data_IF_204923618622
#
_entry.id   IF_204923618622
#
_cell.length_a   1.000
_cell.length_b   1.000
_cell.length_c   1.000
_cell.angle_alpha   90.00
_cell.angle_beta   90.00
_cell.angle_gamma   90.00
#
_symmetry.space_group_name_H-M   'P 1'
#
loop_
_entity.id
_entity.type
_entity.pdbx_description
1 polymer ?
#
# COMPACT_ATOMS: atom_id res chain seq x y z
N UNK A 1 7.30 -17.54 -13.69
CA UNK A 1 6.90 -19.16 -13.44
C UNK A 1 5.83 -19.42 -12.23
N UNK A 2 6.02 -18.70 -11.00
CA UNK A 2 5.21 -18.98 -9.67
C UNK A 2 3.84 -18.89 -10.01
N UNK A 3 3.26 -17.59 -10.69
CA UNK A 3 1.40 -17.25 -11.22
C UNK A 3 1.27 -18.07 -12.00
N UNK A 4 1.88 -19.16 -12.71
CA UNK A 4 1.27 -20.17 -13.50
C UNK A 4 1.04 -21.55 -12.69
N UNK A 5 1.92 -21.66 -11.69
CA UNK A 5 1.69 -22.73 -11.12
C UNK A 5 0.78 -21.96 -10.14
N UNK A 6 0.55 -21.19 -9.62
CA UNK A 6 -0.50 -20.50 -8.64
C UNK A 6 -2.27 -21.06 -9.60
N UNK A 7 -2.28 -20.34 -10.47
CA UNK A 7 -3.44 -20.34 -11.45
C UNK A 7 -3.75 -21.76 -12.27
N UNK A 8 -2.12 -23.01 -12.11
CA UNK A 8 -2.80 -23.96 -12.02
C UNK A 8 -3.42 -24.79 -11.12
N UNK A 9 -2.92 -24.71 -9.70
CA UNK A 9 -3.15 -24.85 -8.51
C UNK A 9 -4.70 -24.99 -8.19
N UNK A 10 -4.80 -23.35 -8.55
CA UNK A 10 -6.54 -23.29 -8.55
C UNK A 10 -6.98 -23.44 -9.53
N UNK A 11 -7.19 -23.76 -10.65
CA UNK A 11 -7.86 -24.57 -11.68
C UNK A 11 -7.61 -26.01 -11.57
N UNK A 12 -6.88 -26.44 -11.23
CA UNK A 12 -6.71 -28.10 -10.01
C UNK A 12 -7.85 -27.90 -8.95
N UNK A 13 -8.02 -26.77 -8.09
CA UNK A 13 -8.36 -27.25 -7.27
C UNK A 13 -10.00 -27.03 -7.39
N UNK A 14 -10.58 -25.70 -8.33
CA UNK A 14 -11.69 -25.63 -9.13
C UNK A 14 -12.52 -26.99 -9.85
N UNK A 15 -11.54 -27.99 -10.33
CA UNK A 15 -12.24 -29.05 -11.28
C UNK A 15 -12.21 -30.30 -10.22
N UNK A 16 -11.46 -30.33 -9.07
CA UNK A 16 -11.62 -30.89 -8.03
C UNK A 16 -13.13 -30.96 -7.25
N UNK A 17 -13.74 -29.43 -6.56
CA UNK A 17 -14.50 -29.14 -6.05
C UNK A 17 -15.53 -29.57 -7.09
N UNK A 18 -15.64 -29.11 -8.47
CA UNK A 18 -16.39 -29.07 -9.37
C UNK A 18 -16.84 -30.59 -9.57
N UNK A 19 -16.28 -31.60 -9.34
CA UNK A 19 -16.19 -33.12 -9.91
C UNK A 19 -17.02 -34.06 -8.43
N UNK A 20 -16.01 -32.85 -7.09
CA UNK A 20 -17.15 -33.71 -6.07
C UNK A 20 -18.43 -33.23 -5.44
N UNK A 21 -18.90 -31.63 -6.09
CA UNK A 21 -20.02 -31.88 -6.07
C UNK A 21 -20.84 -32.26 -7.49
N UNK A 22 -20.35 -33.19 -8.31
CA UNK A 22 -21.35 -33.46 -9.73
C UNK A 22 -21.51 -35.08 -8.35
N UNK A 23 -20.42 -35.72 -7.83
CA UNK A 23 -20.08 -36.69 -7.25
C UNK A 23 -21.22 -36.87 -6.48
N UNK A 24 -21.62 -35.49 -5.63
CA UNK A 24 -22.85 -35.29 -4.15
C UNK A 24 -23.98 -35.32 -4.73
N UNK A 25 -24.25 -34.55 -5.72
CA UNK A 25 -25.18 -34.38 -6.84
C UNK A 25 -25.91 -35.24 -7.55
N UNK A 26 -25.38 -36.24 -7.77
CA UNK A 26 -25.75 -37.84 -8.40
C UNK A 26 -25.98 -38.80 -7.25
N UNK A 27 -24.97 -38.98 -6.11
CA UNK A 27 -25.62 -39.57 -4.95
C UNK A 27 -26.94 -39.02 -4.40
N UNK A 28 -27.14 -37.78 -4.32
CA UNK A 28 -28.40 -37.60 -4.00
C UNK A 28 -29.64 -37.66 -4.54
N UNK A 29 -29.51 -37.85 -6.28
CA UNK A 29 -30.80 -37.69 -7.18
C UNK A 29 -30.71 -39.46 -6.99
N UNK A 30 -29.78 -40.30 -6.52
CA UNK A 30 -29.80 -41.51 -6.79
C UNK A 30 -30.48 -42.04 -5.07
N UNK A 31 -30.01 -41.96 -4.29
CA UNK A 31 -30.79 -42.01 -2.93
C UNK A 31 -32.18 -41.10 -3.12
N UNK A 32 -32.88 -40.18 -3.43
CA UNK A 32 -33.99 -39.93 -3.75
C UNK A 32 -34.77 -40.81 -4.61
N UNK A 33 -33.81 -41.05 -5.98
CA UNK A 33 -34.96 -42.04 -6.18
C UNK A 33 -35.38 -43.55 -5.90
N UNK A 34 -33.94 -43.75 -5.38
CA UNK A 34 -34.08 -45.22 -4.54
C UNK A 34 -34.96 -45.17 -3.91
N UNK A 35 -35.39 -44.34 -3.04
CA UNK A 35 -35.65 -44.11 -1.91
C UNK A 35 -38.03 -44.38 -2.78
N UNK A 36 -37.89 -43.59 -3.76
CA UNK A 36 -39.24 -43.22 -4.31
C UNK A 36 -39.86 -45.24 -4.82
N UNK A 37 -38.66 -45.78 -5.47
CA UNK A 37 -38.74 -47.08 -5.85
C UNK A 37 -39.07 -47.55 -4.52
N UNK A 38 -37.94 -48.07 -3.80
CA UNK A 38 -38.62 -48.33 -2.24
C UNK A 38 -40.39 -48.75 -1.91
N UNK A 39 -40.54 -47.01 -1.85
CA UNK A 39 -42.02 -46.87 -0.97
C UNK A 39 -42.64 -47.39 -1.45
N UNK A 40 -42.78 -47.28 -3.61
CA UNK A 40 -43.71 -47.98 -4.61
C UNK A 40 -43.58 -49.79 -4.41
N UNK A 41 -42.74 -50.29 -3.87
CA UNK A 41 -42.23 -51.32 -4.22
C UNK A 41 -43.25 -52.43 -3.19
N UNK A 42 -42.62 -51.83 -1.62
CA UNK A 42 -43.04 -52.07 -0.42
C UNK A 42 -44.93 -51.97 -0.34
N UNK A 43 -45.04 -50.64 -0.50
CA UNK A 43 -46.32 -49.80 -0.71
C UNK A 43 -47.22 -50.49 -1.36
N UNK A 44 -46.45 -51.45 -2.72
CA UNK A 44 -47.37 -51.83 -3.76
C UNK A 44 -48.03 -53.29 -3.54
N UNK A 45 -46.93 -53.66 -2.23
CA UNK A 45 -47.38 -55.19 -1.66
C UNK A 45 -48.29 -54.65 -0.40
N UNK A 46 -48.06 -53.85 -0.11
CA UNK A 46 -49.33 -53.62 1.43
C UNK A 46 -50.75 -53.13 0.63
N UNK A 47 -50.93 -52.57 -0.64
CA UNK A 47 -51.76 -51.96 -1.27
C UNK A 47 -52.45 -53.68 -1.87
N UNK A 48 -51.89 -54.60 -2.22
CA UNK A 48 -52.26 -55.93 -2.97
C UNK A 48 -52.74 -57.04 -1.85
N UNK A 49 -52.46 -56.69 -0.25
CA UNK A 49 -52.67 -56.83 0.86
C UNK A 49 -53.78 -56.97 1.49
N UNK A 50 -54.27 -55.23 0.83
CA UNK A 50 -55.43 -54.73 1.17
C UNK A 50 -55.25 -54.51 2.35
N UNK A 51 -53.74 -54.02 3.05
CA UNK A 51 -53.54 -53.25 4.55
C UNK A 51 -53.46 -51.32 4.26
N UNK A 52 -53.41 -51.14 2.97
CA UNK A 52 -53.31 -49.99 2.58
C UNK A 52 -54.37 -49.47 1.27
N UNK A 53 -54.49 -48.50 1.20
CA UNK A 53 -55.16 -47.93 -0.34
C UNK A 53 -54.20 -47.05 -1.46
N UNK A 54 -54.75 -47.35 -2.23
CA UNK A 54 -54.00 -46.80 -3.40
C UNK A 54 -53.65 -45.11 -3.27
N UNK A 55 -54.79 -44.48 -2.53
CA UNK A 55 -54.79 -42.80 -1.95
C UNK A 55 -54.23 -43.35 -1.20
N UNK A 56 -53.91 -43.00 -0.20
CA UNK A 56 -52.35 -43.29 1.18
C UNK A 56 -51.19 -43.39 0.45
N UNK A 57 -50.84 -44.54 -0.15
CA UNK A 57 -49.92 -44.42 -1.01
C UNK A 57 -49.63 -43.57 -2.04
N UNK A 58 -50.21 -42.49 -2.61
CA UNK A 58 -50.13 -42.17 -3.23
C UNK A 58 -49.54 -40.38 -2.06
N UNK A 59 -50.61 -40.57 -1.31
CA UNK A 59 -50.03 -39.63 -0.52
C UNK A 59 -48.70 -39.32 0.22
N UNK A 60 -48.63 -40.57 0.47
CA UNK A 60 -47.46 -40.96 1.17
C UNK A 60 -46.08 -41.22 0.58
N UNK A 61 -46.21 -40.89 -0.92
CA UNK A 61 -44.93 -41.38 -1.97
C UNK A 61 -45.01 -39.26 -2.52
N UNK A 62 -45.84 -38.60 -2.33
CA UNK A 62 -45.88 -37.14 -1.97
C UNK A 62 -45.33 -36.53 -0.86
N UNK A 63 -45.35 -37.02 0.33
CA UNK A 63 -45.13 -36.38 1.43
C UNK A 63 -43.54 -36.68 1.76
N UNK A 64 -43.07 -37.55 1.38
CA UNK A 64 -41.71 -38.00 1.15
C UNK A 64 -41.17 -37.78 0.89
N UNK A 65 -41.49 -37.14 -0.94
CA UNK A 65 -40.81 -35.85 -1.52
C UNK A 65 -40.59 -35.07 -0.96
N UNK A 66 -41.95 -34.16 -0.76
CA UNK A 66 -41.96 -33.20 0.21
C UNK A 66 -40.28 -33.25 1.28
N UNK A 67 -40.65 -34.21 2.00
CA UNK A 67 -39.53 -34.44 3.10
C UNK A 67 -38.27 -34.35 2.56
N UNK A 68 -38.06 -35.22 1.22
CA UNK A 68 -36.45 -35.29 1.01
C UNK A 68 -35.69 -33.78 0.65
N UNK A 69 -37.48 -33.31 0.00
CA UNK A 69 -36.92 -32.22 -0.78
C UNK A 69 -36.26 -30.74 0.51
N UNK A 70 -37.02 -30.46 1.20
CA UNK A 70 -36.60 -30.09 2.64
C UNK A 70 -35.73 -30.47 3.49
N UNK A 71 -35.33 -31.53 3.24
CA UNK A 71 -33.84 -32.29 3.89
C UNK A 71 -32.49 -31.55 2.74
N UNK A 72 -32.79 -31.90 1.59
CA UNK A 72 -31.50 -31.34 0.64
C UNK A 72 -31.48 -29.87 0.73
N UNK A 73 -32.89 -29.19 0.79
CA UNK A 73 -32.49 -27.47 1.64
C UNK A 73 -31.76 -27.28 2.45
N UNK A 74 -32.14 -28.11 3.43
CA UNK A 74 -31.37 -27.65 5.14
C UNK A 74 -29.88 -28.09 4.83
N UNK A 75 -29.44 -29.43 4.67
CA UNK A 75 -27.98 -29.70 3.82
C UNK A 75 -27.50 -28.73 3.15
N UNK A 76 -27.88 -28.03 2.10
CA UNK A 76 -27.58 -27.09 1.21
C UNK A 76 -27.40 -25.65 2.74
N UNK A 77 -28.40 -25.07 2.87
CA UNK A 77 -28.32 -24.24 3.91
C UNK A 77 -27.05 -24.22 4.99
N UNK A 78 -26.98 -25.99 5.22
CA UNK A 78 -26.14 -25.96 6.89
C UNK A 78 -24.23 -25.65 5.97
N UNK A 79 -24.29 -26.28 4.05
CA UNK A 79 -23.21 -25.61 4.27
C UNK A 79 -22.75 -24.26 3.77
N UNK A 80 -23.46 -23.42 3.00
CA UNK A 80 -23.75 -22.07 2.71
C UNK A 80 -23.22 -21.25 4.58
N UNK A 81 -24.09 -21.97 5.42
CA UNK A 81 -24.02 -21.07 7.06
C UNK A 81 -22.41 -21.44 7.25
N UNK A 82 -21.76 -23.09 7.25
CA UNK A 82 -20.15 -23.04 7.41
C UNK A 82 -19.79 -21.89 6.66
N UNK A 83 -19.69 -21.72 5.20
CA UNK A 83 -18.78 -20.57 4.37
C UNK A 83 -19.37 -19.32 4.97
N UNK A 84 -20.59 -18.69 5.71
CA UNK A 84 -20.59 -17.47 6.36
C UNK A 84 -19.98 -17.44 7.41
N UNK A 85 -19.67 -18.30 8.25
CA UNK A 85 -19.18 -18.45 9.55
C UNK A 85 -17.26 -18.56 9.05
N UNK A 86 -16.69 -19.10 8.23
CA UNK A 86 -15.43 -19.30 7.71
C UNK A 86 -14.71 -17.87 7.63
N UNK A 87 -16.81 -17.02 6.86
CA UNK A 87 -16.42 -15.41 5.99
C UNK A 87 -15.83 -14.59 7.40
N UNK A 88 -16.72 -14.79 8.11
CA UNK A 88 -17.20 -13.80 9.07
C UNK A 88 -15.95 -13.83 9.99
N UNK A 89 -15.46 -15.48 10.60
CA UNK A 89 -14.12 -15.05 11.44
C UNK A 89 -13.26 -14.67 11.08
N UNK A 90 -12.68 -14.61 9.37
CA UNK A 90 -11.69 -13.77 8.68
C UNK A 90 -11.90 -12.02 8.86
N UNK A 91 -13.00 -11.64 8.92
CA UNK A 91 -13.59 -10.09 9.03
C UNK A 91 -13.61 -9.73 10.47
N UNK A 92 -13.50 -10.62 11.41
CA UNK A 92 -13.32 -10.56 12.93
C UNK A 92 -12.05 -10.51 13.69
N UNK A 93 -11.58 -11.34 13.03
CA UNK A 93 -10.16 -11.45 13.09
C UNK A 93 -9.06 -10.07 12.27
N UNK A 94 -9.73 -9.47 11.29
CA UNK A 94 -9.17 -8.46 10.67
C UNK A 94 -9.37 -7.07 11.61
N UNK A 95 -10.74 -7.40 12.35
CA UNK A 95 -11.44 -6.11 12.98
C UNK A 95 -10.73 -5.94 14.01
N UNK A 96 -10.41 -6.92 14.93
CA UNK A 96 -10.41 -7.29 16.56
C UNK A 96 -8.31 -6.93 16.61
N UNK A 97 -7.84 -6.85 15.21
CA UNK A 97 -6.29 -7.39 15.36
C UNK A 97 -5.90 -5.42 16.44
N UNK A 98 -4.78 -5.50 17.41
CA UNK A 98 -4.55 -4.29 17.55
C UNK A 98 -3.34 -3.76 16.89
N UNK A 99 -3.75 -2.66 16.54
CA UNK A 99 -2.32 -2.22 15.62
C UNK A 99 -1.12 -2.08 16.39
N UNK A 100 0.00 -2.10 15.62
CA UNK A 100 1.30 -2.10 16.58
C UNK A 100 1.76 -1.32 17.05
N UNK A 101 1.32 0.25 15.65
CA UNK A 101 1.35 1.62 16.53
C UNK A 101 -0.18 2.22 16.81
N UNK A 102 0.03 2.57 18.04
CA UNK A 102 -1.34 2.46 19.16
C UNK A 102 -2.16 3.69 18.14
N UNK A 103 -3.67 3.76 19.26
CA UNK A 103 -4.07 5.12 18.24
C UNK A 103 -3.42 6.30 18.98
N UNK A 104 -3.94 6.96 17.76
CA UNK A 104 -3.41 8.96 17.64
C UNK A 104 -3.15 9.93 18.79
N UNK A 105 -2.07 9.16 19.84
CA UNK A 105 -2.11 9.65 21.54
C UNK A 105 -0.85 10.21 20.90
N UNK A 106 -0.21 10.50 21.98
CA UNK A 106 1.24 11.77 22.26
C UNK A 106 1.16 12.96 22.38
N UNK A 107 2.50 13.60 22.31
CA UNK A 107 2.42 14.91 22.41
C UNK A 107 2.45 15.73 21.11
N UNK A 108 2.39 16.86 21.23
CA UNK A 108 1.80 17.54 20.07
C UNK A 108 2.53 19.00 20.31
N UNK A 109 3.98 18.67 19.87
CA UNK A 109 4.87 20.34 19.85
C UNK A 109 4.55 21.44 19.44
N UNK A 110 4.43 22.53 20.21
CA UNK A 110 3.93 23.72 20.06
C UNK A 110 4.81 24.27 17.74
N UNK A 111 6.29 24.08 18.17
CA UNK A 111 7.02 24.27 17.06
C UNK A 111 7.96 23.19 16.77
N UNK A 112 8.36 23.23 15.44
CA UNK A 112 9.28 22.03 14.87
C UNK A 112 10.37 22.89 14.16
N UNK A 113 11.49 22.26 14.26
CA UNK A 113 13.11 22.76 13.64
C UNK A 113 13.43 21.75 12.69
N UNK A 114 13.09 20.77 12.70
CA UNK A 114 13.03 19.67 11.40
C UNK A 114 14.66 19.07 11.42
N UNK A 115 14.74 18.95 12.85
CA UNK A 115 16.63 18.22 13.27
C UNK A 115 16.07 16.55 13.00
N UNK A 116 16.36 15.65 12.14
CA UNK A 116 16.40 14.74 12.63
C UNK A 116 17.11 13.89 12.83
N UNK A 117 17.65 12.86 13.67
CA UNK A 117 18.34 11.99 13.76
C UNK A 117 18.14 10.55 14.23
N UNK A 118 18.57 9.24 13.51
CA UNK A 118 18.70 7.82 13.59
C UNK A 118 20.00 7.51 14.26
N UNK A 119 19.68 7.13 15.14
CA UNK A 119 20.66 6.37 16.35
C UNK A 119 20.82 5.37 16.45
N UNK A 120 21.94 4.44 16.05
CA UNK A 120 21.91 2.75 16.23
C UNK A 120 20.54 2.22 15.69
N UNK A 121 20.15 2.56 13.81
CA UNK A 121 18.88 2.17 14.14
C UNK A 121 19.27 0.72 13.26
N UNK A 122 18.57 -0.07 14.15
CA UNK A 122 18.43 -1.66 13.17
C UNK A 122 17.09 -2.50 12.99
N UNK A 123 16.42 -2.75 12.11
CA UNK A 123 15.35 -2.79 11.70
C UNK A 123 14.79 -4.23 10.71
N UNK A 124 13.74 -4.96 11.09
CA UNK A 124 13.81 -6.38 9.99
C UNK A 124 12.36 -6.46 9.74
N UNK A 125 11.33 -6.60 8.89
CA UNK A 125 10.25 -6.78 8.55
C UNK A 125 9.64 -7.43 9.18
N UNK A 126 8.01 -7.57 9.95
CA UNK A 126 7.73 -8.95 10.62
C UNK A 126 7.50 -9.98 9.74
N UNK A 127 7.43 -10.08 8.28
CA UNK A 127 7.49 -11.16 6.89
C UNK A 127 8.27 -11.55 7.27
N UNK A 128 9.73 -11.15 7.56
CA UNK A 128 11.20 -11.98 6.85
C UNK A 128 12.14 -11.46 8.01
N UNK A 129 11.64 -11.57 9.45
CA UNK A 129 12.19 -11.42 11.12
C UNK A 129 13.42 -11.52 10.77
N UNK A 130 14.06 -13.03 9.76
CA UNK A 130 15.49 -13.49 9.79
C UNK A 130 16.43 -12.66 8.85
N UNK A 131 15.96 -11.18 8.18
CA UNK A 131 16.45 -10.70 7.45
C UNK A 131 16.62 -9.33 7.85
N UNK A 132 17.64 -9.01 8.51
CA UNK A 132 17.99 -7.36 8.88
C UNK A 132 18.15 -6.33 7.28
N UNK A 133 17.36 -5.29 7.18
CA UNK A 133 17.13 -4.78 6.33
C UNK A 133 18.06 -3.17 6.90
N UNK A 134 17.81 -2.42 7.88
CA UNK A 134 18.78 -1.89 8.29
C UNK A 134 19.58 -2.39 9.54
N UNK A 135 21.01 -1.78 9.82
CA UNK A 135 21.61 -2.43 10.79
C UNK A 135 22.95 -1.58 11.64
N UNK A 136 22.23 -0.84 12.62
CA UNK A 136 22.77 0.17 13.11
C UNK A 136 23.21 1.25 12.97
N UNK A 137 21.86 1.86 11.76
CA UNK A 137 22.38 3.04 11.08
C UNK A 137 22.09 4.47 12.16
N UNK A 138 23.56 5.09 11.99
CA UNK A 138 23.73 6.53 12.48
C UNK A 138 23.09 7.39 11.28
N UNK A 139 21.91 8.54 11.80
CA UNK A 139 22.23 9.81 10.33
C UNK A 139 21.59 10.63 10.65
N UNK A 140 22.36 11.70 10.57
CA UNK A 140 21.65 13.37 10.81
C UNK A 140 20.96 14.07 9.89
N UNK A 141 19.82 14.16 9.83
CA UNK A 141 19.43 15.35 8.71
C UNK A 141 19.05 16.42 9.56
N UNK A 142 20.09 17.48 9.72
CA UNK A 142 19.90 19.16 10.49
C UNK A 142 18.89 19.87 9.53
N UNK A 143 18.12 20.81 10.66
CA UNK A 143 17.19 22.10 9.99
C UNK A 143 16.91 22.23 8.77
N UNK A 144 16.05 22.33 7.96
CA UNK A 144 16.45 23.11 7.13
C UNK A 144 17.65 22.55 6.00
N UNK A 145 18.04 21.97 5.66
CA UNK A 145 19.13 21.08 4.77
C UNK A 145 18.38 20.01 4.49
N UNK A 146 19.23 20.19 3.12
CA UNK A 146 18.56 18.76 1.79
C UNK A 146 19.85 17.63 2.07
N UNK A 147 19.41 16.56 2.57
CA UNK A 147 20.65 14.81 2.12
C UNK A 147 19.91 14.36 1.32
N UNK A 148 21.06 14.05 0.65
CA UNK A 148 20.63 12.94 -0.53
C UNK A 148 21.06 11.12 -0.19
N UNK A 149 19.90 10.24 -0.05
CA UNK A 149 20.40 9.25 0.41
C UNK A 149 20.54 8.37 -1.07
N UNK A 150 21.74 7.83 -0.90
CA UNK A 150 21.81 6.91 -2.59
C UNK A 150 22.79 5.47 -1.61
N UNK A 151 22.03 4.22 -2.76
CA UNK A 151 22.30 2.84 -2.21
C UNK A 151 21.46 2.21 -3.27
N UNK A 152 22.09 1.50 -3.62
CA UNK A 152 21.53 -0.21 -4.08
C UNK A 152 19.82 0.05 -4.19
N UNK A 153 18.95 -0.72 -4.89
CA UNK A 153 17.84 -1.09 -4.92
C UNK A 153 18.08 -2.34 -3.38
N UNK A 154 17.01 -1.79 -2.33
CA UNK A 154 16.89 -3.11 -1.58
C UNK A 154 17.70 -2.65 -0.26
N UNK A 155 18.76 -2.02 -0.35
CA UNK A 155 19.66 -1.09 0.59
C UNK A 155 18.96 -0.64 1.59
N UNK A 156 17.46 -0.32 1.59
CA UNK A 156 16.60 0.03 3.00
C UNK A 156 16.47 2.00 2.63
N UNK A 157 16.87 2.26 1.73
CA UNK A 157 16.43 3.66 1.46
C UNK A 157 14.49 3.79 1.67
N UNK A 158 13.76 3.18 1.33
CA UNK A 158 12.85 3.49 1.69
C UNK A 158 12.24 3.37 3.37
N UNK A 159 13.01 2.30 3.46
CA UNK A 159 12.44 1.96 5.27
C UNK A 159 13.07 3.03 6.19
N UNK A 160 14.35 3.61 5.62
CA UNK A 160 14.46 4.78 6.76
C UNK A 160 13.69 5.72 6.43
N UNK A 161 13.27 6.19 5.20
CA UNK A 161 11.71 7.11 5.20
C UNK A 161 10.63 6.41 5.59
N UNK A 162 10.12 5.46 5.71
CA UNK A 162 9.02 4.71 6.28
C UNK A 162 9.08 4.79 8.09
N UNK A 163 10.52 4.63 8.39
CA UNK A 163 11.02 4.87 10.26
C UNK A 163 10.56 6.33 10.25
N UNK A 164 10.97 6.94 9.59
CA UNK A 164 10.94 8.46 9.88
C UNK A 164 9.39 9.10 9.36
N UNK A 165 8.45 8.66 8.77
CA UNK A 165 6.81 8.85 9.03
C UNK A 165 6.18 7.88 10.04
N UNK A 166 6.96 7.05 11.05
CA UNK A 166 6.24 5.97 12.04
C UNK A 166 5.11 4.78 11.32
N UNK A 167 5.81 4.66 10.27
CA UNK A 167 4.74 3.19 10.08
C UNK A 167 5.54 2.32 10.49
N UNK A 168 6.64 2.17 11.02
CA UNK A 168 7.31 1.02 12.05
C UNK A 168 7.79 1.90 12.65
N UNK A 169 8.42 1.22 13.91
CA UNK A 169 8.95 1.49 15.03
C UNK A 169 10.24 0.52 14.84
N UNK A 170 11.61 1.41 14.93
CA UNK A 170 13.19 -0.06 15.13
C UNK A 170 12.89 -0.33 16.15
N UNK A 171 13.41 -2.11 15.18
CA UNK A 171 13.60 -3.21 16.27
C UNK A 171 14.89 -2.49 17.57
N UNK A 172 15.49 -2.02 16.56
CA UNK A 172 17.03 -1.10 17.78
C UNK A 172 17.02 0.30 18.09
N UNK A 173 18.03 0.66 18.63
CA UNK A 173 17.96 2.51 18.39
C UNK A 173 16.96 3.09 18.64
N UNK A 174 17.18 4.11 18.06
CA UNK A 174 15.97 5.50 17.66
C UNK A 174 15.86 6.13 16.95
N UNK A 175 14.98 7.21 16.37
CA UNK A 175 14.60 7.85 15.65
C UNK A 175 13.72 9.30 16.19
N UNK A 176 14.31 10.07 16.27
CA UNK A 176 13.99 11.22 17.21
C UNK A 176 13.85 12.70 16.16
N UNK A 177 12.99 13.36 16.64
CA UNK A 177 12.85 14.97 15.73
C UNK A 177 12.80 15.42 16.52
N UNK A 178 13.54 16.94 16.78
CA UNK A 178 14.14 17.89 17.09
C UNK A 178 14.45 17.27 18.77
N UNK A 179 15.28 16.18 19.05
CA UNK A 179 15.62 16.23 19.99
C UNK A 179 14.51 15.08 20.30
N UNK A 180 13.03 15.06 20.11
CA UNK A 180 11.82 14.11 20.53
C UNK A 180 11.93 12.79 19.99
N UNK A 181 12.01 11.82 20.69
CA UNK A 181 11.69 10.36 20.05
C UNK A 181 10.31 9.85 19.65
N UNK A 182 10.08 10.04 18.05
CA UNK A 182 9.16 9.77 17.52
C UNK A 182 7.50 8.48 18.39
N UNK A 183 8.60 7.35 19.37
CA UNK A 183 7.07 7.23 19.81
C UNK A 183 6.27 7.59 20.91
N UNK A 184 6.81 9.05 21.35
CA UNK A 184 6.69 9.83 22.17
C UNK A 184 5.43 10.58 21.45
N UNK A 185 5.29 10.58 20.04
CA UNK A 185 4.84 12.09 19.14
C UNK A 185 4.10 11.49 18.77
N UNK A 186 2.51 12.35 19.19
CA UNK A 186 1.40 12.28 18.15
C UNK A 186 1.81 11.75 16.61
N UNK A 187 1.09 10.60 16.31
CA UNK A 187 1.30 10.37 15.30
C UNK A 187 0.80 11.01 13.77
N UNK A 188 -0.58 11.18 13.79
CA UNK A 188 -1.04 12.08 13.03
C UNK A 188 -0.56 14.02 12.82
N UNK A 189 0.23 13.88 14.14
CA UNK A 189 0.87 15.35 14.31
C UNK A 189 1.98 15.28 13.13
N UNK A 190 3.15 14.49 13.57
CA UNK A 190 4.44 13.79 13.15
C UNK A 190 3.88 14.16 11.77
N UNK A 191 3.05 13.30 10.48
CA UNK A 191 2.88 13.42 9.54
C UNK A 191 2.30 14.33 8.97
N UNK A 192 1.75 15.33 9.69
CA UNK A 192 1.43 16.22 9.21
C UNK A 192 3.03 17.65 9.15
N UNK A 193 3.92 17.24 9.60
CA UNK A 193 5.37 17.74 9.49
C UNK A 193 5.92 17.65 8.64
N UNK A 194 5.49 16.11 8.29
CA UNK A 194 6.46 15.74 7.04
C UNK A 194 5.35 15.45 5.43
N UNK A 195 6.00 16.05 4.34
CA UNK A 195 5.16 15.81 3.36
C UNK A 195 6.66 14.86 2.78
N UNK A 196 5.06 14.15 1.86
CA UNK A 196 6.00 13.02 0.98
C UNK A 196 5.70 13.52 -0.40
N UNK A 197 6.94 12.69 -1.47
CA UNK A 197 6.42 13.08 -3.20
C UNK A 197 7.16 11.54 -3.36
N UNK A 198 6.09 10.86 -3.69
CA UNK A 198 6.66 9.34 -4.17
C UNK A 198 7.00 9.12 -5.79
N UNK A 199 7.85 8.43 -6.08
CA UNK A 199 8.02 8.32 -7.10
C UNK A 199 7.12 8.23 -8.57
N UNK A 200 5.83 7.18 -7.93
CA UNK A 200 4.54 7.01 -8.41
C UNK A 200 3.24 7.63 -7.71
N UNK A 201 2.86 8.75 -8.10
CA UNK A 201 2.19 9.45 -6.88
C UNK A 201 0.49 9.23 -7.32
N UNK A 202 0.38 8.53 -6.23
CA UNK A 202 -0.95 8.26 -6.53
C UNK A 202 -2.49 9.30 -5.81
N UNK A 203 -2.88 9.72 -7.05
CA UNK A 203 -4.31 10.63 -6.98
C UNK A 203 -5.48 9.99 -6.72
N UNK A 204 -6.27 10.58 -5.67
CA UNK A 204 -7.57 10.16 -5.30
C UNK A 204 -8.65 10.50 -6.26
N UNK A 205 -9.71 9.27 -6.90
CA UNK A 205 -11.04 9.91 -7.74
C UNK A 205 -11.68 11.00 -6.52
N UNK A 206 -11.75 12.27 -7.54
CA UNK A 206 -12.00 13.53 -6.78
C UNK A 206 -11.53 14.86 -7.79
N UNK A 207 -11.81 15.76 -7.48
CA UNK A 207 -10.63 17.08 -7.98
C UNK A 207 -9.30 17.65 -8.27
N UNK A 208 -8.97 18.40 -8.88
CA UNK A 208 -7.81 18.32 -8.28
C UNK A 208 -7.99 19.01 -7.12
N UNK A 209 -8.53 20.16 -6.54
CA UNK A 209 -8.93 21.08 -5.92
C UNK A 209 -8.72 19.96 -4.20
N UNK A 210 -9.45 18.92 -4.49
CA UNK A 210 -9.72 17.75 -3.52
C UNK A 210 -8.58 17.04 -3.29
N UNK A 211 -7.47 16.49 -3.94
CA UNK A 211 -6.01 16.14 -4.12
C UNK A 211 -5.23 17.00 -3.74
N UNK A 212 -5.41 18.16 -3.89
CA UNK A 212 -4.60 19.09 -3.27
C UNK A 212 -4.82 19.12 -1.63
N UNK A 213 -5.97 19.28 -1.16
CA UNK A 213 -6.25 19.78 -0.08
C UNK A 213 -6.61 18.32 1.13
N UNK A 214 -6.17 17.09 0.38
CA UNK A 214 -5.61 15.86 1.32
C UNK A 214 -4.65 16.31 2.04
N UNK A 215 -3.48 16.99 1.49
CA UNK A 215 -2.44 17.26 2.50
C UNK A 215 -2.70 18.53 3.72
N UNK A 216 -3.62 19.11 3.81
CA UNK A 216 -4.44 19.37 4.52
C UNK A 216 -6.20 19.54 4.31
N UNK A 217 -6.74 19.19 5.16
CA UNK A 217 -8.12 19.42 4.94
C UNK A 217 -8.78 20.77 5.36
N UNK A 218 -8.10 21.43 6.19
CA UNK A 218 -8.39 22.71 6.76
C UNK A 218 -7.76 23.63 5.92
N UNK A 219 -7.20 23.68 4.39
CA UNK A 219 -6.65 24.79 3.71
C UNK A 219 -7.65 25.04 2.50
N UNK A 220 -7.38 26.81 2.52
CA UNK A 220 -7.99 27.86 2.42
C UNK A 220 -8.10 27.13 0.85
N UNK A 221 -9.09 28.04 0.12
CA UNK A 221 -8.84 28.15 -1.38
C UNK A 221 -7.43 28.59 -1.91
N UNK A 222 -6.75 29.73 -0.93
CA UNK A 222 -6.12 30.65 -0.92
C UNK A 222 -4.78 29.79 -0.84
N UNK A 223 -4.66 28.57 0.20
CA UNK A 223 -3.72 27.81 0.28
C UNK A 223 -3.08 26.86 -0.96
N UNK A 224 -4.41 26.62 -1.54
CA UNK A 224 -4.83 25.73 -2.21
C UNK A 224 -3.54 26.19 -3.79
N UNK A 225 -3.74 27.02 -4.10
CA UNK A 225 -3.50 28.30 -5.29
C UNK A 225 -2.18 28.38 -4.54
N UNK A 226 -1.24 28.71 -3.76
CA UNK A 226 -0.24 29.15 -3.38
C UNK A 226 0.60 27.88 -3.37
N UNK A 227 -0.18 26.49 -2.68
CA UNK A 227 0.70 24.93 -2.68
C UNK A 227 0.93 24.85 -4.41
N UNK A 228 -0.28 25.08 -5.69
CA UNK A 228 -0.46 24.75 -6.87
C UNK A 228 1.08 25.49 -7.32
N UNK A 229 0.83 27.33 -7.37
CA UNK A 229 1.70 28.14 -7.92
C UNK A 229 3.34 27.38 -7.22
N UNK A 230 3.62 27.13 -5.95
CA UNK A 230 5.17 26.42 -5.55
C UNK A 230 5.58 25.78 -6.05
N UNK A 231 4.09 24.12 -6.70
CA UNK A 231 4.98 23.33 -7.16
C UNK A 231 4.65 23.59 -9.20
N UNK A 232 4.78 24.44 -8.87
CA UNK A 232 4.82 25.01 -11.01
C UNK A 232 3.20 24.13 -10.94
N UNK A 233 1.95 23.96 -10.21
CA UNK A 233 1.02 23.15 -11.02
C UNK A 233 0.19 23.94 -11.53
N UNK A 234 -0.39 25.39 -11.02
CA UNK A 234 -1.60 26.35 -11.46
C UNK A 234 -1.25 26.36 -12.93
N UNK A 235 -0.12 26.82 -13.64
CA UNK A 235 0.07 26.98 -14.63
C UNK A 235 -0.52 26.14 -15.71
N UNK A 236 -0.80 25.01 -15.69
CA UNK A 236 -1.44 23.87 -16.47
C UNK A 236 -3.45 23.60 -15.61
N UNK A 237 -3.22 23.97 -14.39
CA UNK A 237 -4.23 23.86 -14.01
C UNK A 237 -5.56 24.47 -14.70
N UNK A 238 -4.61 26.03 -14.66
CA UNK A 238 -5.75 26.94 -15.69
C UNK A 238 -5.63 26.58 -16.83
N UNK A 239 -5.44 25.56 -17.38
CA UNK A 239 -5.46 25.00 -19.04
C UNK A 239 -6.85 24.42 -18.99
N UNK A 240 -7.48 23.72 -18.20
CA UNK A 240 -8.51 22.91 -17.79
C UNK A 240 -10.03 24.21 -17.59
N UNK A 241 -11.01 23.43 -18.56
CA UNK A 241 -12.23 24.12 -18.71
C UNK A 241 -12.53 24.43 -16.91
N UNK A 242 -11.97 23.48 -16.40
CA UNK A 242 -12.85 23.77 -14.96
C UNK A 242 -12.01 23.64 -14.35
N UNK A 243 -10.90 24.03 -13.95
CA UNK A 243 -9.61 24.68 -13.53
C UNK A 243 -9.77 23.72 -12.42
N UNK A 244 -9.30 24.20 -11.09
CA UNK A 244 -9.34 23.25 -9.85
C UNK A 244 -10.62 22.19 -9.87
N UNK A 245 -11.63 22.40 -10.25
CA UNK A 245 -12.55 21.67 -10.20
C UNK A 245 -12.83 20.46 -10.97
N UNK A 246 -11.57 20.32 -12.25
CA UNK A 246 -11.58 19.53 -12.74
C UNK A 246 -11.35 18.10 -12.38
N UNK A 247 -12.15 17.01 -12.96
CA UNK A 247 -12.14 16.03 -12.62
C UNK A 247 -10.75 15.03 -13.01
N UNK A 248 -9.95 14.26 -11.69
CA UNK A 248 -8.50 13.58 -12.31
C UNK A 248 -9.15 12.24 -12.54
N UNK A 249 -10.01 11.75 -12.51
CA UNK A 249 -10.61 10.32 -11.86
C UNK A 249 -9.59 9.30 -11.47
N UNK A 250 -9.31 8.37 -10.82
CA UNK A 250 -9.11 7.61 -10.41
C UNK A 250 -7.67 7.22 -10.57
N UNK A 251 -6.59 7.20 -10.13
CA UNK A 251 -5.03 7.52 -10.33
C UNK A 251 -4.56 8.36 -11.39
N UNK A 252 -5.28 9.24 -11.45
CA UNK A 252 -4.94 10.31 -11.98
C UNK A 252 -4.65 10.43 -14.14
N UNK A 253 -5.68 9.05 -14.23
CA UNK A 253 -5.59 8.89 -16.15
C UNK A 253 -5.39 9.99 -16.94
N UNK A 254 -6.01 11.24 -16.21
CA UNK A 254 -6.00 11.68 -17.65
C UNK A 254 -4.89 13.03 -17.36
N UNK A 255 -4.07 12.80 -16.52
CA UNK A 255 -2.80 14.00 -16.59
C UNK A 255 -1.75 12.61 -17.06
N UNK A 256 -0.45 13.82 -17.66
CA UNK A 256 0.51 13.17 -17.60
C UNK A 256 1.66 13.22 -16.42
N UNK A 257 2.66 12.31 -16.66
CA UNK A 257 3.18 11.52 -15.49
C UNK A 257 4.10 13.33 -14.59
N UNK A 258 4.54 14.47 -15.38
CA UNK A 258 4.72 15.26 -14.75
C UNK A 258 3.87 16.17 -14.28
N UNK A 259 2.30 15.98 -14.57
CA UNK A 259 1.71 16.79 -14.27
C UNK A 259 0.91 16.37 -12.81
N UNK A 260 1.06 15.21 -12.50
CA UNK A 260 0.83 14.27 -11.51
C UNK A 260 1.71 14.20 -10.35
N UNK A 261 3.13 14.49 -10.64
CA UNK A 261 4.26 14.80 -9.90
C UNK A 261 3.71 16.17 -9.62
N UNK A 262 3.84 17.20 -10.15
CA UNK A 262 3.57 18.32 -9.59
C UNK A 262 2.52 18.78 -8.89
N UNK A 263 0.84 17.68 -8.97
CA UNK A 263 -0.08 17.63 -8.20
C UNK A 263 0.11 17.43 -6.69
N UNK A 264 1.06 16.08 -6.90
CA UNK A 264 1.29 15.50 -5.61
C UNK A 264 2.55 15.93 -4.76
N UNK A 265 3.13 16.94 -5.31
CA UNK A 265 4.52 18.39 -4.70
C UNK A 265 3.50 19.07 -3.97
N UNK A 266 2.15 19.40 -4.73
CA UNK A 266 1.20 21.06 -4.23
C UNK A 266 0.65 19.94 -2.76
N UNK A 267 0.23 18.97 -3.27
CA UNK A 267 -0.35 18.17 -2.12
C UNK A 267 1.24 18.03 -1.09
N UNK A 268 1.95 17.24 -0.92
CA UNK A 268 3.17 17.59 0.17
C UNK A 268 2.89 19.02 0.95
N UNK A 269 2.96 20.15 -0.26
CA UNK A 269 4.01 21.39 0.77
C UNK A 269 2.23 22.39 1.23
N UNK A 270 1.11 22.04 0.79
CA UNK A 270 0.10 22.43 1.50
C UNK A 270 0.03 22.62 2.55
N UNK A 271 0.24 21.31 3.26
CA UNK A 271 0.69 21.64 5.14
C UNK A 271 1.54 22.21 5.57
N UNK A 272 2.35 23.13 4.67
CA UNK A 272 3.52 23.80 4.84
C UNK A 272 4.46 22.94 5.63
N UNK A 273 5.00 21.46 5.69
CA UNK A 273 5.66 20.81 6.70
C UNK A 273 6.94 21.06 6.41
N UNK A 274 7.57 20.90 7.92
CA UNK A 274 8.55 20.89 8.35
C UNK A 274 9.81 20.15 7.56
N UNK A 275 9.70 19.30 7.23
CA UNK A 275 10.65 17.78 6.98
C UNK A 275 9.77 17.63 5.03
N UNK A 276 10.53 17.65 4.14
CA UNK A 276 10.24 17.13 2.99
C UNK A 276 10.95 15.39 2.61
N UNK A 277 10.35 14.25 2.16
CA UNK A 277 10.54 13.12 2.14
C UNK A 277 10.58 13.16 0.57
N UNK A 278 11.47 13.12 -0.95
CA UNK A 278 11.44 13.06 -2.01
C UNK A 278 12.21 11.36 -2.46
N UNK A 279 10.96 10.91 -3.00
CA UNK A 279 11.44 9.62 -3.85
C UNK A 279 11.37 9.38 -5.17
N UNK A 280 12.64 9.46 -5.71
CA UNK A 280 13.08 9.77 -7.21
C UNK A 280 11.62 10.43 -8.48
N UNK A 281 11.26 11.72 -8.01
CA UNK A 281 9.99 12.30 -8.14
C UNK A 281 10.33 12.68 -9.94
N UNK A 282 10.94 12.56 -10.25
CA UNK A 282 11.38 12.88 -11.92
C UNK A 282 11.63 11.32 -12.57
N UNK A 283 12.05 9.95 -12.65
CA UNK A 283 12.56 9.28 -13.38
C UNK A 283 11.65 8.54 -13.96
N UNK A 284 10.62 9.16 -14.76
CA UNK A 284 9.85 8.65 -15.75
C UNK A 284 9.25 9.91 -16.61
N UNK A 285 9.67 11.11 -16.45
CA UNK A 285 9.30 12.30 -16.67
C UNK A 285 10.16 12.52 -18.24
N UNK A 286 9.63 13.30 -19.53
CA UNK A 286 10.34 13.63 -20.61
C UNK A 286 11.48 14.89 -19.98
N UNK A 287 12.05 15.41 -21.07
CA UNK A 287 13.01 16.44 -20.42
C UNK A 287 12.63 17.81 -19.92
N UNK A 288 11.58 18.14 -20.44
CA UNK A 288 10.66 19.18 -20.41
C UNK A 288 9.81 19.53 -19.20
N UNK A 289 9.25 18.42 -19.05
CA UNK A 289 8.52 18.39 -17.87
C UNK A 289 9.15 18.11 -16.73
N UNK A 290 10.49 16.93 -16.61
CA UNK A 290 11.72 16.79 -15.61
C UNK A 290 12.25 18.49 -15.10
N UNK A 291 12.78 19.35 -16.08
CA UNK A 291 12.99 20.69 -15.83
C UNK A 291 11.87 21.18 -14.74
N UNK A 292 11.02 21.62 -15.44
CA UNK A 292 9.33 22.07 -14.24
C UNK A 292 9.50 21.50 -12.91
N UNK A 293 9.14 19.97 -12.85
CA UNK A 293 9.57 19.50 -11.62
C UNK A 293 10.36 19.71 -10.52
N UNK A 294 11.76 19.71 -11.05
CA UNK A 294 13.06 19.96 -10.81
C UNK A 294 12.98 21.11 -10.14
N UNK A 295 12.50 21.99 -10.59
CA UNK A 295 12.53 23.42 -10.38
C UNK A 295 11.66 23.36 -9.55
N UNK A 296 10.23 23.17 -9.12
CA UNK A 296 9.23 22.95 -8.14
C UNK A 296 9.88 21.89 -6.95
N UNK A 297 10.96 21.31 -6.84
CA UNK A 297 11.18 20.65 -5.61
C UNK A 297 12.37 21.38 -5.52
N UNK A 298 13.12 22.46 -5.99
CA UNK A 298 13.92 22.87 -5.43
C UNK A 298 13.40 23.70 -4.65
N UNK A 299 12.40 24.91 -5.09
CA UNK A 299 11.68 26.04 -4.67
C UNK A 299 10.93 25.30 -3.11
N UNK A 300 10.42 23.86 -3.59
CA UNK A 300 9.90 23.35 -1.83
C UNK A 300 10.93 23.15 -0.70
N UNK A 301 12.00 22.84 -1.40
CA UNK A 301 13.36 22.07 -0.19
C UNK A 301 13.23 23.19 0.14
N UNK A 302 13.79 24.75 -0.57
CA UNK A 302 14.43 25.49 0.10
C UNK A 302 13.64 26.20 1.86
N UNK A 303 15.07 25.86 2.61
CA UNK A 303 14.49 25.97 4.10
C UNK A 303 13.68 25.38 4.44
N UNK A 304 13.25 24.07 3.93
CA UNK A 304 12.89 22.82 4.61
C UNK A 304 13.95 21.33 5.12
N UNK A 305 14.04 20.74 5.66
CA UNK A 305 14.60 19.53 6.08
C UNK A 305 14.68 18.37 5.14
N UNK A 306 15.51 18.21 3.37
CA UNK A 306 14.86 17.63 2.93
C UNK A 306 15.32 16.29 2.92
N UNK A 307 14.88 14.90 2.83
CA UNK A 307 15.47 13.79 2.57
C UNK A 307 15.09 13.40 1.17
N UNK A 308 16.17 13.25 0.07
CA UNK A 308 15.97 12.52 -1.18
C UNK A 308 16.60 11.55 -1.19
N UNK A 309 15.66 10.61 -1.53
CA UNK A 309 16.26 9.54 -2.13
C UNK A 309 16.60 9.41 -3.91
N UNK A 310 18.11 9.13 -4.07
CA UNK A 310 18.39 9.51 -4.80
C UNK A 310 18.44 8.03 -5.80
N UNK A 311 18.70 8.10 -7.00
CA UNK A 311 18.42 6.85 -8.43
C UNK A 311 19.34 7.16 -9.35
N UNK A 312 19.27 8.63 -9.67
CA UNK A 312 19.45 9.54 -10.66
C UNK A 312 21.19 10.26 -10.57
N UNK A 313 21.65 9.76 -11.69
CA UNK A 313 23.71 10.15 -11.27
C UNK A 313 23.55 12.22 -11.42
N UNK A 314 22.51 12.24 -11.98
CA UNK A 314 22.49 13.96 -12.27
C UNK A 314 22.05 14.68 -10.87
N UNK A 315 21.10 13.52 -10.01
CA UNK A 315 20.68 14.35 -8.98
C UNK A 315 21.66 14.14 -7.60
N UNK A 316 22.38 12.65 -7.51
CA UNK A 316 23.34 12.46 -7.01
C UNK A 316 24.61 13.42 -6.83
N UNK A 317 25.40 13.81 -8.01
CA UNK A 317 26.22 14.55 -8.47
C UNK A 317 25.93 16.27 -7.91
N UNK A 318 24.54 16.60 -8.37
CA UNK A 318 24.37 17.95 -8.19
C UNK A 318 24.22 18.33 -6.52
N UNK A 319 24.09 16.91 -5.37
CA UNK A 319 23.47 16.99 -4.30
C UNK A 319 25.00 17.86 -3.59
N UNK A 320 24.54 18.72 -2.32
CA UNK A 320 25.56 18.62 -1.73
C UNK A 320 25.84 18.01 -0.01
N UNK A 321 24.72 17.22 0.30
CA UNK A 321 25.18 16.40 1.20
C UNK A 321 24.45 14.98 0.74
N UNK A 322 25.46 14.20 1.19
CA UNK A 322 25.18 12.81 0.46
C UNK A 322 25.01 11.72 1.81
N UNK A 323 24.56 10.66 1.68
CA UNK A 323 24.38 9.21 2.38
C UNK A 323 24.29 8.55 1.93
N UNK A 324 25.87 7.59 1.74
CA UNK A 324 25.75 6.03 1.09
C UNK A 324 25.25 5.35 2.12
N UNK A 325 24.23 4.58 1.78
CA UNK A 325 23.63 3.28 2.55
C UNK A 325 23.78 2.10 1.61
N UNK A 326 24.71 1.02 2.29
CA UNK A 326 25.47 -0.19 1.94
C UNK A 326 24.47 -1.30 2.35
N UNK A 327 23.95 -2.04 2.71
CA UNK A 327 23.82 -3.60 2.73
C UNK A 327 23.15 -3.12 4.17
N UNK A 328 22.52 -1.87 4.39
CA UNK A 328 21.76 -1.71 5.50
C UNK A 328 22.50 -1.00 6.71
N UNK A 329 23.53 -0.27 6.07
CA UNK A 329 24.64 1.04 6.72
C UNK A 329 24.78 1.74 6.54
N UNK A 330 24.97 3.01 7.12
CA UNK A 330 25.46 4.49 6.54
C UNK A 330 27.05 3.99 6.52
N UNK A 331 27.65 4.25 4.84
CA UNK A 331 28.95 4.09 5.14
C UNK A 331 29.76 4.77 5.21
N UNK A 332 29.63 5.79 4.37
CA UNK A 332 29.90 6.91 4.25
C UNK A 332 28.87 8.49 4.01
N UNK A 333 29.18 9.72 4.94
CA UNK A 333 28.32 10.73 4.55
C UNK A 333 29.34 12.27 3.98
N UNK A 334 29.11 13.11 2.99
CA UNK A 334 30.07 13.60 2.43
C UNK A 334 29.58 14.69 1.08
N UNK A 335 30.41 15.11 0.62
CA UNK A 335 30.20 15.53 -1.09
C UNK A 335 30.18 14.22 -1.90
N UNK A 336 29.42 14.53 -3.18
CA UNK A 336 29.73 13.86 -4.15
C UNK A 336 31.61 13.21 -4.36
N UNK A 337 32.51 13.99 -4.28
CA UNK A 337 33.99 13.81 -4.35
C UNK A 337 34.45 13.13 -3.51
N UNK A 338 34.25 13.58 -2.14
CA UNK A 338 34.66 12.68 -0.84
C UNK A 338 33.81 11.49 -1.12
N UNK A 339 32.68 11.30 -1.46
CA UNK A 339 32.10 9.71 -1.15
C UNK A 339 32.74 8.72 -2.84
N UNK A 340 33.32 9.34 -3.40
CA UNK A 340 33.94 8.79 -4.78
C UNK A 340 35.65 8.59 -4.22
N UNK A 341 36.11 9.29 -3.74
CA UNK A 341 37.63 9.31 -3.00
C UNK A 341 37.72 8.07 -1.99
N UNK A 342 36.26 8.08 -0.93
CA UNK A 342 36.33 7.29 0.48
C UNK A 342 35.43 6.07 0.28
N UNK A 343 35.10 5.43 -0.99
CA UNK A 343 34.07 4.61 -0.75
C UNK A 343 34.18 4.26 -2.64
N UNK A 344 34.64 2.67 -2.57
CA UNK A 344 35.04 2.18 -3.69
C UNK A 344 33.39 1.36 -4.15
N UNK A 345 33.05 1.00 -3.31
CA UNK A 345 31.35 0.66 -3.52
C UNK A 345 30.66 2.34 -4.21
N UNK A 346 30.89 2.99 -3.49
CA UNK A 346 30.20 4.24 -4.16
C UNK A 346 30.46 4.18 -5.62
N UNK A 347 31.70 4.00 -6.03
CA UNK A 347 32.28 4.26 -7.13
C UNK A 347 31.80 3.25 -8.10
N UNK A 348 31.64 2.33 -7.45
CA UNK A 348 31.06 1.12 -8.56
C UNK A 348 29.96 1.57 -8.83
N UNK A 349 28.87 1.95 -7.65
CA UNK A 349 27.38 2.36 -8.06
C UNK A 349 27.62 3.31 -9.24
N UNK A 350 28.45 4.19 -9.37
CA UNK A 350 28.01 5.60 -9.63
C UNK A 350 28.31 4.83 -11.63
N UNK A 351 29.55 3.82 -11.34
CA UNK A 351 29.73 3.60 -12.66
C UNK A 351 29.08 2.32 -13.76
N UNK A 352 28.18 1.90 -12.81
CA UNK A 352 26.54 1.12 -12.70
C UNK A 352 25.68 1.90 -13.00
N UNK A 353 25.21 3.20 -12.52
CA UNK A 353 24.56 4.32 -13.12
C UNK A 353 24.84 5.36 -14.05
N UNK A 354 25.96 5.34 -14.28
CA UNK A 354 26.82 5.41 -15.86
C UNK A 354 26.72 4.33 -17.14
N UNK A 355 26.44 3.32 -17.04
CA UNK A 355 26.26 2.88 -18.21
C UNK A 355 25.04 2.21 -18.01
N UNK A 356 24.27 2.75 -17.67
CA UNK A 356 22.59 2.21 -18.06
C UNK A 356 22.82 3.74 -18.99
N UNK A 357 21.78 2.78 -20.23
CA UNK A 357 21.20 3.57 -21.17
C UNK A 357 19.78 4.34 -20.50
N UNK A 358 20.00 5.19 -21.20
CA UNK A 358 18.56 6.52 -20.24
C UNK A 358 17.43 5.96 -21.16
N UNK A 359 16.82 4.74 -20.21
CA UNK A 359 15.29 4.28 -20.76
C UNK A 359 14.41 5.71 -20.84
#
# INVERSE_FOLDING_TARGET
AAYRTLAAALAAGRGAEAGARGVLMAGLNLSLNSTLVAVLTFGGTLVRRQEMTTGELTSFALYSSLVGLGAASLAAFGTDSMKGLGAAARVFEAMDRPPAIAADEGLVPLAVRGDVRFHGVGFAYAARPGQAVLRGVDLVLPAGRALALVGRSGAGKTTLAQLLLRLYDPDQGMVSLDGTPLPTLKPSWLRRQIGVVDQEPTLFAGSIAENIAFGNPDATAKDIVAAAKLANADEFIQEFPDKYDTQVGENGKFLSGGQKQRLALARAVVSNPAILILDEATSSLDAASEALVTAALAKAAAGRTTLVIAHRKSTIQSAKNLAFLNDGKIECCGTYDELLERSEDFAKLMNELSNKPAC
#
